data_IF_843382120483
#
_entry.id   IF_843382120483
#
_cell.length_a   1.000
_cell.length_b   1.000
_cell.length_c   1.000
_cell.angle_alpha   90.00
_cell.angle_beta   90.00
_cell.angle_gamma   90.00
#
_symmetry.space_group_name_H-M   'P 1'
#
loop_
_entity.id
_entity.type
_entity.pdbx_description
1 polymer ?
#
# COMPACT_ATOMS: atom_id res chain seq x y z
N UNK A 1 31.91 -40.10 1.33
CA UNK A 1 30.14 -40.20 0.51
C UNK A 1 29.87 -40.06 -0.99
N UNK A 2 28.66 -40.75 -1.17
CA UNK A 2 29.03 -41.22 -2.73
C UNK A 2 28.19 -39.53 -3.53
N UNK A 3 29.23 -39.38 -4.52
CA UNK A 3 28.73 -38.40 -5.48
C UNK A 3 27.52 -37.82 -5.91
N UNK A 4 27.21 -39.08 -5.99
CA UNK A 4 25.07 -39.18 -6.52
C UNK A 4 25.19 -38.33 -5.31
N UNK A 5 25.25 -38.51 -4.27
CA UNK A 5 24.31 -37.69 -2.90
C UNK A 5 24.86 -36.56 -2.95
N UNK A 6 25.89 -36.22 -3.28
CA UNK A 6 26.19 -35.23 -2.74
C UNK A 6 25.96 -33.61 -4.25
N UNK A 7 25.49 -34.51 -5.30
CA UNK A 7 25.11 -33.67 -6.20
C UNK A 7 22.97 -33.71 -5.71
N UNK A 8 22.64 -34.41 -5.32
CA UNK A 8 21.50 -33.90 -5.03
C UNK A 8 21.41 -33.50 -3.82
N UNK A 9 21.79 -33.16 -2.73
CA UNK A 9 22.08 -32.17 -1.76
C UNK A 9 22.51 -30.38 -2.53
N UNK A 10 22.98 -30.56 -3.22
CA UNK A 10 22.88 -29.35 -4.13
C UNK A 10 21.96 -28.58 -4.54
N UNK A 11 20.89 -29.62 -5.43
CA UNK A 11 19.78 -29.31 -5.83
C UNK A 11 18.69 -28.74 -5.09
N UNK A 12 19.01 -29.18 -3.51
CA UNK A 12 17.88 -28.61 -2.52
C UNK A 12 18.16 -27.07 -2.24
N UNK A 13 19.35 -26.59 -2.45
CA UNK A 13 19.83 -25.64 -1.76
C UNK A 13 19.68 -24.34 -3.12
N UNK A 14 18.85 -24.85 -4.03
CA UNK A 14 18.73 -23.69 -5.35
C UNK A 14 16.79 -22.83 -5.09
N UNK A 15 16.11 -23.88 -4.34
CA UNK A 15 14.63 -23.01 -4.14
C UNK A 15 14.75 -22.14 -2.95
N UNK A 16 14.97 -20.91 -3.60
CA UNK A 16 14.77 -19.75 -3.12
C UNK A 16 13.35 -19.18 -2.66
N UNK A 17 12.40 -19.44 -2.33
CA UNK A 17 10.91 -19.63 -1.91
C UNK A 17 10.64 -18.03 -1.64
N UNK A 18 10.51 -16.96 -2.55
CA UNK A 18 9.89 -15.96 -2.51
C UNK A 18 8.28 -15.78 -1.70
N UNK A 19 8.23 -15.04 -0.35
CA UNK A 19 7.31 -15.23 0.13
C UNK A 19 6.44 -13.87 -0.01
N UNK A 20 5.52 -14.03 -0.75
CA UNK A 20 4.93 -13.09 -1.36
C UNK A 20 3.57 -12.66 -0.45
N UNK A 21 3.69 -11.28 0.02
CA UNK A 21 2.73 -10.80 0.63
C UNK A 21 1.54 -11.11 0.75
N UNK A 22 0.42 -11.08 1.28
CA UNK A 22 -1.17 -11.24 0.83
C UNK A 22 -1.78 -10.02 1.55
N UNK A 23 -3.05 -9.83 0.93
CA UNK A 23 -3.79 -8.75 1.64
C UNK A 23 -5.29 -9.40 1.81
N UNK A 24 -5.77 -10.09 3.23
CA UNK A 24 -7.25 -10.46 2.93
C UNK A 24 -8.13 -9.50 2.65
N UNK A 25 -9.17 -9.32 2.09
CA UNK A 25 -10.05 -8.51 1.96
C UNK A 25 -11.06 -8.86 2.75
N UNK A 26 -12.08 -8.10 3.60
CA UNK A 26 -13.04 -8.74 4.14
C UNK A 26 -13.16 -9.76 4.94
N UNK A 27 -11.74 -10.47 5.04
CA UNK A 27 -11.89 -11.82 5.77
C UNK A 27 -11.99 -13.02 5.13
N UNK A 28 -12.14 -12.79 3.85
CA UNK A 28 -12.85 -13.49 2.22
C UNK A 28 -11.90 -14.03 1.05
N UNK A 29 -11.35 -13.20 0.71
CA UNK A 29 -10.26 -13.54 -0.61
C UNK A 29 -9.44 -13.10 -0.12
N UNK A 30 -8.34 -14.27 -0.34
CA UNK A 30 -6.86 -13.25 -0.43
C UNK A 30 -6.15 -12.91 -1.60
N UNK A 31 -5.46 -11.73 -1.43
CA UNK A 31 -4.88 -11.35 -2.97
C UNK A 31 -3.48 -11.69 -2.73
N UNK A 32 -2.47 -12.05 -3.72
CA UNK A 32 -1.38 -11.41 -3.48
C UNK A 32 -0.76 -9.86 -3.54
N UNK A 33 0.53 -9.27 -3.13
CA UNK A 33 0.56 -8.22 -2.40
C UNK A 33 1.95 -7.71 -2.79
N UNK A 34 1.84 -6.41 -2.86
CA UNK A 34 3.58 -6.07 -2.93
C UNK A 34 3.82 -6.11 -1.32
N UNK A 35 4.87 -5.67 -0.76
CA UNK A 35 5.11 -5.62 0.64
C UNK A 35 4.24 -4.20 1.10
N UNK A 36 4.34 -3.68 2.81
CA UNK A 36 3.74 -3.03 3.00
C UNK A 36 5.06 -1.71 3.19
N UNK A 37 4.20 -0.55 2.56
CA UNK A 37 4.85 0.87 2.76
C UNK A 37 4.09 1.77 3.61
N UNK A 38 5.01 2.26 4.39
CA UNK A 38 4.93 3.38 5.38
C UNK A 38 5.43 4.64 5.06
N UNK A 39 3.95 4.79 4.23
CA UNK A 39 4.11 6.57 3.77
C UNK A 39 3.76 7.62 4.84
N UNK A 40 4.78 8.95 4.81
CA UNK A 40 4.71 9.65 5.70
C UNK A 40 3.57 10.85 5.56
N UNK A 41 2.99 10.91 6.72
CA UNK A 41 1.48 11.56 6.14
C UNK A 41 1.67 12.75 7.91
N UNK A 42 1.92 13.78 7.41
CA UNK A 42 2.96 14.85 8.51
C UNK A 42 1.69 15.06 9.43
N UNK A 43 -0.05 15.84 8.48
CA UNK A 43 -0.43 15.96 8.93
C UNK A 43 -1.36 14.98 9.68
N UNK A 44 -1.07 13.94 10.29
CA UNK A 44 -2.22 12.60 10.82
C UNK A 44 -0.98 12.90 12.20
N UNK A 45 -1.53 13.84 13.03
CA UNK A 45 -1.13 13.39 14.50
C UNK A 45 -0.68 12.42 15.36
N UNK A 46 -1.49 11.37 15.06
CA UNK A 46 -1.17 9.93 15.48
C UNK A 46 0.27 9.12 14.99
N UNK A 47 -0.09 8.66 14.43
CA UNK A 47 1.35 7.85 13.89
C UNK A 47 2.26 8.64 12.75
N UNK A 48 1.70 9.79 12.16
CA UNK A 48 2.76 10.40 11.25
C UNK A 48 2.97 9.61 9.89
N UNK A 49 2.04 8.33 9.78
CA UNK A 49 2.18 7.63 9.04
C UNK A 49 0.70 6.79 7.83
N UNK A 50 0.87 6.94 6.80
CA UNK A 50 0.12 6.11 6.47
C UNK A 50 0.56 4.62 5.67
N UNK A 51 -0.33 3.63 6.21
CA UNK A 51 -0.10 2.36 5.56
C UNK A 51 -0.48 1.76 4.58
N UNK A 52 0.58 1.85 2.78
CA UNK A 52 0.01 1.47 1.50
C UNK A 52 0.50 0.32 1.19
N UNK A 53 -0.51 -0.47 0.42
CA UNK A 53 0.43 -1.71 0.15
C UNK A 53 -0.85 -1.90 -1.08
N UNK A 54 -0.49 -2.81 -2.68
CA UNK A 54 -0.82 -2.86 -3.54
C UNK A 54 -1.27 -4.60 -3.77
N UNK A 55 -3.04 -5.10 -4.06
CA UNK A 55 -2.54 -6.51 -4.27
C UNK A 55 -2.65 -6.34 -5.66
N UNK A 56 -2.53 -7.70 -6.38
CA UNK A 56 -3.00 -7.92 -7.88
C UNK A 56 -4.38 -8.67 -7.26
N UNK A 57 -5.29 -8.35 -8.93
CA UNK A 57 -6.72 -9.30 -9.02
C UNK A 57 -6.75 -9.60 -10.43
N UNK A 58 -8.13 -10.14 -10.53
CA UNK A 58 -8.05 -10.70 -11.97
C UNK A 58 -8.25 -9.23 -13.13
N UNK A 59 -8.44 -8.26 -12.45
CA UNK A 59 -9.10 -7.32 -13.57
C UNK A 59 -8.66 -6.06 -13.20
N UNK A 60 -7.11 -6.16 -12.25
CA UNK A 60 -6.60 -4.76 -12.36
C UNK A 60 -5.72 -5.52 -10.76
N UNK A 61 -6.16 -4.11 -9.69
CA UNK A 61 -5.28 -4.12 -8.86
C UNK A 61 -6.52 -3.82 -7.51
N UNK A 62 -6.12 -3.72 -6.24
CA UNK A 62 -6.53 -2.93 -5.34
C UNK A 62 -5.68 -2.12 -3.96
N UNK A 63 -5.80 -1.26 -4.07
CA UNK A 63 -5.00 -0.29 -2.68
C UNK A 63 -5.70 -0.96 -1.52
N UNK A 64 -5.02 -0.95 -0.69
CA UNK A 64 -5.10 -0.87 0.80
C UNK A 64 -4.58 0.55 1.27
N UNK A 65 -5.38 0.87 1.61
CA UNK A 65 -4.84 2.11 2.56
C UNK A 65 -5.55 2.35 3.73
N UNK A 66 -4.38 2.37 5.30
CA UNK A 66 -4.46 2.04 6.35
C UNK A 66 -3.90 2.90 7.00
N UNK A 67 -4.48 3.64 8.08
CA UNK A 67 -3.86 4.43 9.16
C UNK A 67 -4.31 4.17 10.43
N UNK A 68 -3.25 4.52 11.56
CA UNK A 68 -3.73 4.02 12.94
C UNK A 68 -5.14 4.85 13.44
N UNK A 69 -5.54 4.54 14.37
CA UNK A 69 -7.17 5.31 14.85
C UNK A 69 -7.02 5.33 16.43
N UNK A 70 -7.58 5.89 17.25
CA UNK A 70 -8.11 6.03 18.81
C UNK A 70 -9.28 5.76 18.28
N UNK A 71 -9.59 6.07 17.46
CA UNK A 71 -11.46 5.88 17.79
C UNK A 71 -11.95 4.87 16.19
N UNK A 72 -12.22 3.88 16.31
CA UNK A 72 -12.81 2.87 15.14
C UNK A 72 -13.99 3.13 14.64
N UNK A 73 -14.71 4.25 15.31
CA UNK A 73 -15.82 4.73 14.03
C UNK A 73 -15.48 5.11 13.07
N UNK A 74 -14.09 6.45 13.20
CA UNK A 74 -13.05 6.74 12.01
C UNK A 74 -13.05 5.54 10.52
N UNK A 75 -13.30 6.37 9.78
CA UNK A 75 -13.33 5.72 8.08
C UNK A 75 -12.74 6.47 7.12
N UNK A 76 -12.10 6.19 6.62
CA UNK A 76 -11.18 7.14 5.17
C UNK A 76 -12.33 6.48 4.26
N UNK A 77 -12.33 7.70 3.42
CA UNK A 77 -14.28 8.06 2.59
C UNK A 77 -13.84 8.92 1.88
N UNK A 78 -14.58 8.97 0.95
CA UNK A 78 -14.47 9.77 -0.26
C UNK A 78 -13.57 9.16 -1.63
N UNK A 79 -13.30 10.15 -2.96
CA UNK A 79 -12.07 10.08 -3.53
C UNK A 79 -10.94 10.11 -3.15
N UNK A 80 -10.16 9.30 -3.26
CA UNK A 80 -8.45 9.34 -3.25
C UNK A 80 -8.09 9.59 -4.78
N UNK A 81 -7.03 10.10 -4.18
CA UNK A 81 -6.27 10.54 -5.48
C UNK A 81 -5.18 10.16 -5.00
N UNK A 82 -4.28 9.55 -6.67
CA UNK A 82 -3.07 8.72 -6.28
C UNK A 82 -2.00 9.60 -7.49
N UNK A 83 -1.03 10.37 -6.80
CA UNK A 83 -0.26 11.26 -7.62
C UNK A 83 0.94 10.34 -8.03
N UNK A 84 1.62 10.31 -9.15
CA UNK A 84 1.87 9.40 -9.73
C UNK A 84 3.78 10.93 -9.92
N UNK A 85 5.01 10.48 -10.00
CA UNK A 85 6.33 11.20 -9.92
C UNK A 85 5.88 11.46 -11.26
N UNK A 86 5.80 11.49 -12.16
CA UNK A 86 5.07 12.09 -13.50
C UNK A 86 3.97 13.17 -13.50
N UNK A 87 3.65 13.31 -12.72
CA UNK A 87 2.66 14.61 -11.96
C UNK A 87 0.85 14.07 -12.60
N UNK A 88 0.92 12.63 -13.34
CA UNK A 88 -0.40 12.17 -13.39
C UNK A 88 -0.74 11.59 -12.17
N UNK A 89 -2.51 11.72 -12.44
CA UNK A 89 -3.06 11.70 -10.91
C UNK A 89 -4.31 10.46 -11.64
N UNK A 90 -4.41 9.39 -10.55
CA UNK A 90 -5.41 8.03 -10.67
C UNK A 90 -6.36 8.15 -9.85
N UNK A 91 -8.07 8.55 -10.04
CA UNK A 91 -8.60 8.69 -9.25
C UNK A 91 -9.90 7.74 -8.79
N UNK A 92 -9.33 7.21 -7.51
CA UNK A 92 -9.93 6.24 -6.88
C UNK A 92 -11.44 6.16 -6.37
N UNK A 93 -12.06 5.90 -6.96
CA UNK A 93 -13.97 6.11 -5.73
C UNK A 93 -14.01 5.32 -5.01
N UNK A 94 -14.46 5.82 -4.01
CA UNK A 94 -14.98 4.99 -2.74
C UNK A 94 -16.28 4.29 -3.01
N UNK A 95 -16.08 2.65 -2.90
CA UNK A 95 -17.03 1.48 -3.10
C UNK A 95 -17.41 1.21 -1.30
N UNK A 96 -17.30 2.01 -0.13
CA UNK A 96 -17.18 1.47 0.71
C UNK A 96 -16.91 0.35 1.53
N UNK A 97 -15.80 -0.05 0.78
CA UNK A 97 -15.12 -1.19 1.25
C UNK A 97 -13.76 -1.29 2.24
N UNK A 98 -14.62 -1.03 3.52
CA UNK A 98 -13.92 -0.70 4.72
C UNK A 98 -13.57 -2.07 5.94
N UNK A 99 -12.30 -1.87 6.37
CA UNK A 99 -12.24 -2.98 7.27
C UNK A 99 -11.65 -1.82 8.88
N UNK A 100 -12.07 -2.24 10.05
CA UNK A 100 -10.82 -2.07 11.02
C UNK A 100 -10.46 -3.51 11.97
N UNK A 101 -9.27 -3.36 11.96
CA UNK A 101 -8.25 -4.72 11.98
C UNK A 101 -7.76 -3.69 13.58
N UNK A 102 -7.57 -4.36 14.57
CA UNK A 102 -7.04 -3.69 15.69
C UNK A 102 -7.29 -2.23 16.09
N UNK A 103 -5.95 -1.33 16.30
CA UNK A 103 -6.34 0.34 16.18
C UNK A 103 -5.95 0.45 14.72
N UNK A 104 -6.36 -0.27 13.12
CA UNK A 104 -6.27 0.61 11.97
C UNK A 104 -7.83 0.67 11.41
N UNK A 105 -7.85 2.07 10.86
CA UNK A 105 -8.94 1.97 9.56
C UNK A 105 -8.50 1.89 8.56
N UNK A 106 -9.06 0.87 7.56
CA UNK A 106 -8.65 0.74 6.28
C UNK A 106 -9.51 0.20 5.27
N UNK A 107 -9.44 1.03 4.47
CA UNK A 107 -10.37 1.22 3.28
C UNK A 107 -9.73 0.31 1.74
N UNK A 108 -10.38 -0.01 1.10
CA UNK A 108 -9.47 -0.48 -0.68
C UNK A 108 -9.97 0.40 -1.42
N UNK A 109 -9.56 0.47 -2.26
CA UNK A 109 -9.50 1.20 -3.80
C UNK A 109 -9.40 0.55 -4.82
N UNK A 110 -10.24 0.54 -6.04
CA UNK A 110 -10.20 -0.76 -6.76
C UNK A 110 -9.24 0.46 -8.26
N UNK A 111 -8.11 -0.64 -8.70
CA UNK A 111 -7.46 -0.09 -9.52
C UNK A 111 -8.19 -1.18 -10.91
N UNK A 112 -8.58 -0.48 -12.15
CA UNK A 112 -8.62 -1.23 -13.33
C UNK A 112 -7.45 -1.64 -14.10
N UNK A 113 -6.96 -2.64 -15.30
CA UNK A 113 -5.72 -2.99 -15.72
C UNK A 113 -4.84 -1.38 -16.57
N UNK A 114 -5.17 -0.61 -16.75
CA UNK A 114 -4.33 0.22 -17.44
C UNK A 114 -4.10 1.09 -16.53
N UNK A 115 -4.74 1.45 -15.13
CA UNK A 115 -3.77 1.86 -13.71
C UNK A 115 -2.90 1.40 -13.50
N UNK A 116 -3.14 -0.06 -13.09
CA UNK A 116 -2.11 -1.36 -12.51
C UNK A 116 -0.84 -1.09 -13.79
N UNK A 117 -0.85 -0.63 -15.32
CA UNK A 117 0.03 -0.45 -16.24
C UNK A 117 0.88 0.57 -15.73
N UNK A 118 0.01 1.84 -15.36
CA UNK A 118 0.85 2.80 -15.14
C UNK A 118 1.86 2.72 -13.96
N UNK A 119 1.11 2.37 -13.08
CA UNK A 119 2.08 1.82 -11.42
C UNK A 119 3.07 1.17 -11.77
N UNK A 120 2.97 0.16 -12.57
CA UNK A 120 4.11 -0.75 -13.16
C UNK A 120 5.45 -0.15 -13.77
N UNK A 121 5.09 1.09 -14.02
CA UNK A 121 6.11 2.24 -14.54
C UNK A 121 6.55 3.07 -14.19
N UNK A 122 5.66 3.58 -13.29
CA UNK A 122 5.42 5.03 -12.54
C UNK A 122 5.67 5.02 -11.04
N UNK A 123 6.49 5.33 -10.47
CA UNK A 123 6.51 5.30 -9.15
C UNK A 123 5.33 6.19 -8.50
N UNK A 124 4.57 5.68 -7.40
CA UNK A 124 3.81 6.48 -6.77
C UNK A 124 4.58 8.15 -5.95
N UNK A 125 4.02 8.86 -6.31
CA UNK A 125 4.44 10.30 -4.97
C UNK A 125 4.21 10.45 -4.08
N UNK A 126 2.43 10.40 -3.59
CA UNK A 126 1.73 10.88 -2.71
C UNK A 126 0.14 10.64 -3.14
N UNK A 127 -0.38 10.08 -1.96
CA UNK A 127 -1.66 9.58 -1.70
C UNK A 127 -2.89 10.75 -1.07
N UNK A 128 -3.57 11.26 -1.45
CA UNK A 128 -4.30 12.36 -1.03
C UNK A 128 -5.74 11.85 -0.78
N UNK A 129 -6.02 11.79 0.26
CA UNK A 129 -7.58 10.58 0.70
C UNK A 129 -7.80 11.84 2.45
N UNK A 130 -9.30 11.50 2.72
CA UNK A 130 -10.07 11.78 3.34
C UNK A 130 -10.35 10.53 5.07
N UNK A 131 -10.30 11.29 5.87
CA UNK A 131 -10.77 10.58 7.08
C UNK A 131 -12.54 11.25 7.69
N UNK A 132 -13.31 10.59 7.65
CA UNK A 132 -14.78 11.02 7.94
C UNK A 132 -15.09 10.15 9.23
N UNK A 133 -15.63 11.14 10.55
CA UNK A 133 -16.24 10.45 11.91
C UNK A 133 -17.65 10.28 11.51
N UNK A 134 -18.56 8.73 12.17
CA UNK A 134 -19.72 8.77 11.73
C UNK A 134 -20.71 9.40 13.03
N UNK A 135 -20.52 10.32 12.97
CA UNK A 135 -21.56 10.80 14.24
C UNK A 135 -22.52 11.41 13.61
N UNK A 136 -23.84 10.48 14.32
CA UNK A 136 -25.52 10.87 13.53
C UNK A 136 -25.86 12.65 13.75
N UNK A 137 -25.19 13.44 13.86
CA UNK A 137 -25.50 14.83 13.73
C UNK A 137 -24.68 15.08 12.79
N UNK A 138 -23.24 14.93 12.76
CA UNK A 138 -22.69 15.75 11.42
C UNK A 138 -21.71 15.08 10.95
N UNK A 139 -21.51 14.14 9.82
CA UNK A 139 -21.18 13.33 8.91
C UNK A 139 -19.60 14.18 8.05
N UNK A 140 -19.42 14.70 8.89
CA UNK A 140 -18.46 16.31 9.28
C UNK A 140 -16.49 15.46 8.71
N UNK A 141 -16.38 15.97 7.76
CA UNK A 141 -14.46 15.45 7.10
C UNK A 141 -14.13 15.70 8.44
N UNK A 142 -13.17 14.80 9.32
CA UNK A 142 -12.76 14.90 9.91
C UNK A 142 -10.95 16.01 9.68
N UNK A 143 -10.39 15.37 8.79
CA UNK A 143 -9.46 15.86 7.71
C UNK A 143 -9.20 15.69 6.67
N UNK A 144 -8.22 15.98 5.17
CA UNK A 144 -7.58 16.13 4.81
C UNK A 144 -6.57 15.62 5.01
N UNK A 145 -5.81 14.25 3.87
CA UNK A 145 -4.49 14.05 4.39
C UNK A 145 -3.64 13.65 3.02
N UNK A 146 -2.22 14.16 3.23
CA UNK A 146 -1.55 13.88 2.01
C UNK A 146 -0.55 12.76 2.72
N UNK A 147 -0.48 11.71 2.26
CA UNK A 147 0.59 10.47 2.99
C UNK A 147 1.59 10.63 1.57
N UNK A 148 2.89 10.87 1.60
CA UNK A 148 3.95 11.31 0.74
C UNK A 148 4.92 9.83 0.49
N UNK A 149 4.88 9.09 -0.41
CA UNK A 149 6.18 8.39 -0.83
C UNK A 149 8.01 9.04 -0.02
N UNK A 150 7.87 8.42 0.90
CA UNK A 150 9.20 8.98 1.97
C UNK A 150 9.03 8.26 3.04
N UNK A 151 10.66 7.50 2.93
CA UNK A 151 11.01 6.45 4.24
C UNK A 151 11.51 7.07 5.53
N UNK A 152 12.35 8.51 5.28
CA UNK A 152 12.92 9.49 6.37
C UNK A 152 12.51 10.79 6.39
N UNK A 153 12.39 11.18 7.31
CA UNK A 153 12.31 12.55 7.14
C UNK A 153 13.45 13.47 6.70
N UNK A 154 14.39 13.33 7.66
CA UNK A 154 16.04 13.63 7.70
C UNK A 154 17.04 12.93 7.49
N UNK A 155 17.95 13.41 6.16
CA UNK A 155 19.02 12.85 6.03
C UNK A 155 20.61 13.62 6.31
N UNK A 156 21.81 13.34 6.90
CA UNK A 156 22.93 14.03 6.48
C UNK A 156 23.07 14.16 4.70
N UNK A 157 24.31 14.90 4.91
CA UNK A 157 25.30 15.48 3.54
C UNK A 157 25.59 14.28 3.12
N UNK A 158 25.74 12.62 3.92
CA UNK A 158 26.34 12.10 3.54
C UNK A 158 26.10 10.54 3.02
N UNK A 159 24.38 11.07 3.33
CA UNK A 159 23.52 9.83 3.00
C UNK A 159 23.60 9.59 2.00
N UNK A 160 23.71 8.74 0.92
CA UNK A 160 22.88 8.02 -0.37
C UNK A 160 21.92 7.19 -0.58
N UNK A 161 21.34 6.80 0.54
CA UNK A 161 19.84 5.75 0.61
C UNK A 161 18.73 6.01 0.00
N UNK A 162 17.73 5.68 -0.93
CA UNK A 162 17.29 6.02 -1.58
C UNK A 162 15.68 5.90 -0.48
N UNK A 163 15.62 7.37 -0.66
CA UNK A 163 14.31 7.95 0.58
C UNK A 163 12.88 7.44 0.58
N UNK A 164 12.37 7.05 -1.06
CA UNK A 164 11.22 6.61 -1.39
C UNK A 164 10.97 5.36 -1.66
N UNK A 165 10.13 4.58 -1.80
CA UNK A 165 9.76 2.79 -1.70
C UNK A 165 9.47 2.90 -3.27
N UNK A 166 10.20 2.19 -4.41
CA UNK A 166 10.24 1.80 -5.56
C UNK A 166 9.22 1.39 -5.75
N UNK A 167 7.84 1.70 -5.87
CA UNK A 167 6.41 1.29 -5.32
C UNK A 167 6.50 0.23 -7.17
N UNK A 168 7.08 1.37 -7.98
CA UNK A 168 6.93 0.84 -9.76
C UNK A 168 7.51 -0.46 -9.25
N UNK A 169 8.71 -0.83 -9.04
CA UNK A 169 9.60 -2.25 -9.12
C UNK A 169 8.70 -3.19 -8.65
N UNK A 170 8.13 -2.63 -7.58
CA UNK A 170 7.89 -3.88 -6.64
C UNK A 170 6.10 -4.30 -7.25
N UNK A 171 5.50 -3.44 -7.82
CA UNK A 171 4.14 -3.48 -8.41
C UNK A 171 4.51 -4.19 -9.47
N UNK A 172 5.25 -3.90 -10.53
CA UNK A 172 6.17 -5.01 -11.55
C UNK A 172 6.49 -6.16 -11.28
N UNK A 173 7.32 -6.24 -9.87
CA UNK A 173 7.61 -7.87 -9.87
C UNK A 173 6.17 -8.47 -9.54
N UNK A 174 5.04 -8.13 -8.86
CA UNK A 174 3.79 -8.72 -8.35
C UNK A 174 3.31 -9.48 -9.51
N UNK A 175 3.42 -8.72 -10.41
CA UNK A 175 2.66 -8.89 -11.81
C UNK A 175 3.66 -10.25 -13.25
N UNK A 176 5.18 -9.96 -12.44
CA UNK A 176 5.46 -11.50 -13.36
C UNK A 176 4.94 -12.53 -12.91
#
# INVERSE_FOLDING_TARGET
MNLKVLIFLLFIVTISATSQEQIIIKGLKQYPATSSWNFICENYALSGLANIQIAKTEKGGVLKLAVETTNPSFTIAGTVYVYLIDNSIITCSDKGIRENIGNQIISYYTFSSTEINKLKTTDIQSIHFNIKGISNKFNSQIGNFTAVNRKTYFSTASDKTKKNYATASEISTLYQ
#
